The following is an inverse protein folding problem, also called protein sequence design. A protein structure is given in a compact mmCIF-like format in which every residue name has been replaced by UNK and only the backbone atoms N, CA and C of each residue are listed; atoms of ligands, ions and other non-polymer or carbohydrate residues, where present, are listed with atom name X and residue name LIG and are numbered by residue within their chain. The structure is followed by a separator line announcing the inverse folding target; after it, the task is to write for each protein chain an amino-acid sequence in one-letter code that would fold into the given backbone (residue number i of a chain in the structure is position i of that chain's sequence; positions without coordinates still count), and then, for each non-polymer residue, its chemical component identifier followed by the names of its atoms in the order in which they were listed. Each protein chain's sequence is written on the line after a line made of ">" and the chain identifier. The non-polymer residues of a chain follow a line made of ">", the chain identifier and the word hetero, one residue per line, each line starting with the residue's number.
data_IF_209001795796
#
_entry.id   IF_209001795796
#
_cell.length_a   1.000
_cell.length_b   1.000
_cell.length_c   1.000
_cell.angle_alpha   90.00
_cell.angle_beta   90.00
_cell.angle_gamma   90.00
#
_symmetry.space_group_name_H-M   'P 1'
#
loop_
_entity.id
_entity.type
_entity.pdbx_description
1 polymer ?
#
# COMPACT_ATOMS: atom_id res chain seq x y z
N UNK A 1 17.11 -14.82 2.85
CA UNK A 1 15.73 -15.72 3.63
C UNK A 1 14.95 -15.29 3.36
N UNK A 2 13.88 -15.62 1.64
CA UNK A 2 12.68 -15.10 1.68
C UNK A 2 11.54 -15.39 2.25
N UNK A 3 10.77 -14.37 2.98
CA UNK A 3 9.89 -14.82 4.08
C UNK A 3 8.80 -15.98 3.28
N UNK A 4 8.30 -16.45 4.08
CA UNK A 4 7.22 -17.36 3.98
C UNK A 4 5.91 -16.96 3.44
N UNK A 5 5.69 -15.69 3.66
CA UNK A 5 4.55 -14.99 2.93
C UNK A 5 4.85 -15.23 1.52
N UNK A 6 5.91 -14.93 0.74
CA UNK A 6 6.58 -14.94 -0.82
C UNK A 6 6.46 -16.13 -1.19
N UNK A 7 6.49 -17.44 -0.31
CA UNK A 7 6.99 -18.63 -0.77
C UNK A 7 5.96 -20.08 -0.73
N UNK A 8 5.52 -19.70 0.16
CA UNK A 8 4.11 -20.26 1.00
C UNK A 8 2.70 -20.45 -0.48
N UNK A 9 1.73 -21.07 0.02
CA UNK A 9 0.37 -21.18 -0.59
C UNK A 9 -0.28 -20.00 0.21
N UNK A 10 -1.03 -19.26 -0.65
CA UNK A 10 -2.11 -18.29 0.52
C UNK A 10 -2.74 -18.93 1.30
N UNK A 11 -2.74 -18.41 2.86
CA UNK A 11 -4.00 -18.97 3.84
C UNK A 11 -5.15 -18.54 3.26
N UNK A 12 -6.24 -18.64 3.90
CA UNK A 12 -7.35 -18.85 3.64
C UNK A 12 -7.83 -17.07 4.18
N UNK A 13 -7.56 -16.73 5.09
CA UNK A 13 -7.16 -15.09 5.51
C UNK A 13 -6.69 -14.28 3.99
N UNK A 14 -5.78 -14.67 3.53
CA UNK A 14 -5.40 -13.60 2.50
C UNK A 14 -6.30 -13.53 1.46
N UNK A 15 -6.62 -14.69 0.88
CA UNK A 15 -7.35 -14.82 -0.27
C UNK A 15 -9.05 -14.16 0.59
N UNK A 16 -9.84 -13.98 1.71
CA UNK A 16 -10.64 -13.59 1.78
C UNK A 16 -10.42 -11.77 1.57
N UNK A 17 -9.12 -11.73 2.13
CA UNK A 17 -8.75 -10.18 2.13
C UNK A 17 -8.69 -9.49 0.33
N UNK A 18 -7.96 -10.62 -0.20
CA UNK A 18 -7.68 -9.92 -1.91
C UNK A 18 -9.44 -9.88 -2.22
N UNK A 19 -10.18 -10.53 -2.14
CA UNK A 19 -11.51 -10.59 -2.30
C UNK A 19 -12.40 -9.88 -2.26
N UNK A 20 -12.18 -9.16 -1.10
CA UNK A 20 -12.86 -7.71 -0.12
C UNK A 20 -12.47 -6.39 -1.37
N UNK A 21 -11.40 -6.59 -2.01
CA UNK A 21 -10.32 -5.42 -2.30
C UNK A 21 -11.01 -5.75 -3.75
N UNK A 22 -10.89 -7.01 -4.80
CA UNK A 22 -11.84 -7.37 -5.80
C UNK A 22 -13.45 -6.87 -5.58
N UNK A 23 -14.24 -7.16 -4.95
CA UNK A 23 -15.11 -6.36 -4.93
C UNK A 23 -15.91 -5.01 -4.37
N UNK A 24 -14.53 -3.94 -4.63
CA UNK A 24 -14.68 -2.61 -4.69
C UNK A 24 -14.69 -2.29 -3.24
N UNK A 25 -13.78 -3.19 -2.44
CA UNK A 25 -13.57 -2.33 -0.87
C UNK A 25 -12.20 -1.41 -0.92
N UNK A 26 -12.39 -0.45 -0.63
CA UNK A 26 -11.23 0.67 -0.29
C UNK A 26 -10.67 1.22 0.95
N UNK A 27 -9.56 1.24 0.90
CA UNK A 27 -8.63 1.42 2.92
C UNK A 27 -8.24 2.72 2.53
N UNK A 28 -8.27 3.08 3.06
CA UNK A 28 -7.55 4.58 3.68
C UNK A 28 -6.00 3.72 4.61
N UNK A 29 -4.90 4.42 3.88
CA UNK A 29 -4.27 5.25 2.80
C UNK A 29 -3.96 4.72 1.70
N UNK A 30 -4.42 3.64 1.48
CA UNK A 30 -3.89 2.53 0.39
C UNK A 30 -4.40 3.15 -1.06
N UNK A 31 -5.68 3.80 -0.99
CA UNK A 31 -6.84 3.85 -1.91
C UNK A 31 -6.46 4.56 -3.16
N UNK A 32 -5.66 5.10 -3.75
CA UNK A 32 -5.02 6.06 -4.40
C UNK A 32 -3.46 5.40 -4.46
N UNK A 33 -2.54 4.66 -3.44
CA UNK A 33 -1.50 4.14 -3.56
C UNK A 33 -0.54 3.52 -4.56
N UNK A 34 0.59 4.12 -5.20
CA UNK A 34 1.41 3.58 -6.05
C UNK A 34 2.08 2.43 -5.77
N UNK A 35 2.20 3.09 -4.47
CA UNK A 35 3.92 2.91 -3.94
C UNK A 35 4.19 3.00 -2.42
N UNK A 36 4.03 1.57 -1.82
CA UNK A 36 4.44 1.17 -0.48
C UNK A 36 5.76 0.74 0.09
N UNK A 37 6.09 0.91 1.40
CA UNK A 37 7.35 0.19 1.88
C UNK A 37 7.30 0.55 3.50
N UNK A 38 8.05 -0.43 4.01
CA UNK A 38 7.61 0.09 5.26
C UNK A 38 9.63 -0.10 6.19
N UNK A 39 9.07 1.52 6.25
CA UNK A 39 10.55 1.88 6.70
C UNK A 39 10.99 1.31 7.95
N UNK A 40 12.43 1.40 8.75
CA UNK A 40 12.94 0.88 9.89
C UNK A 40 12.24 1.20 10.83
N UNK A 41 12.83 0.00 12.45
CA UNK A 41 11.46 0.77 13.00
C UNK A 41 12.57 1.88 14.01
N UNK A 42 11.21 2.37 14.04
CA UNK A 42 11.56 3.83 14.73
C UNK A 42 11.57 4.84 13.56
N UNK A 43 11.53 4.16 12.37
CA UNK A 43 11.37 5.56 11.60
C UNK A 43 10.33 6.22 10.72
N UNK A 44 10.25 7.44 11.03
CA UNK A 44 9.12 8.08 10.34
C UNK A 44 9.14 8.12 8.83
N UNK A 45 7.55 7.99 8.41
CA UNK A 45 7.29 8.44 6.79
C UNK A 45 8.23 9.76 6.12
N UNK A 46 8.86 9.14 4.96
CA UNK A 46 9.27 10.29 4.48
C UNK A 46 8.34 11.35 3.34
N UNK A 47 8.10 12.29 3.28
CA UNK A 47 7.19 13.63 2.36
C UNK A 47 7.09 13.16 1.16
N UNK A 48 8.24 12.74 0.38
CA UNK A 48 8.33 12.57 -0.84
C UNK A 48 8.84 11.10 -0.83
N UNK A 49 8.16 10.34 -2.22
CA UNK A 49 9.05 8.78 -2.25
C UNK A 49 9.00 8.51 -3.34
N UNK A 50 9.97 8.55 -4.60
CA UNK A 50 9.89 8.08 -5.82
C UNK A 50 8.99 9.37 -6.65
N UNK A 51 9.24 11.02 -5.93
CA UNK A 51 8.46 12.24 -6.54
C UNK A 51 6.81 12.10 -6.22
N UNK A 52 6.51 11.32 -5.32
CA UNK A 52 5.22 10.73 -5.01
C UNK A 52 5.11 11.45 -3.65
N UNK A 53 3.56 11.59 -2.99
CA UNK A 53 3.79 12.39 -1.75
C UNK A 53 3.09 11.36 -0.88
N UNK A 54 3.51 11.54 0.43
CA UNK A 54 2.74 10.66 1.48
C UNK A 54 1.28 10.61 1.55
N UNK A 55 0.96 9.26 1.38
CA UNK A 55 -1.10 9.54 1.12
C UNK A 55 -1.37 9.24 2.81
N UNK A 56 -0.28 9.03 3.64
CA UNK A 56 -0.48 8.44 5.32
C UNK A 56 0.07 6.97 5.46
N UNK A 57 0.44 6.71 6.21
CA UNK A 57 0.73 5.51 7.39
C UNK A 57 -0.17 4.34 7.48
N UNK A 58 -0.27 3.11 7.21
CA UNK A 58 -0.79 1.91 8.47
C UNK A 58 -0.26 1.01 8.89
N UNK A 59 -0.18 0.53 9.91
CA UNK A 59 0.80 0.25 10.59
C UNK A 59 2.13 0.63 10.44
N UNK A 60 3.19 -0.57 9.48
CA UNK A 60 4.18 -0.37 9.41
C UNK A 60 4.61 0.06 8.12
N UNK A 61 3.46 0.45 7.44
CA UNK A 61 3.77 0.91 6.03
C UNK A 61 3.49 1.84 5.70
N UNK A 62 3.96 2.71 5.23
CA UNK A 62 3.94 4.31 4.25
C UNK A 62 3.77 4.08 3.10
N UNK A 63 2.69 4.91 2.58
CA UNK A 63 1.91 4.95 1.28
C UNK A 63 1.99 6.07 0.53
N UNK A 64 2.37 6.22 -0.63
CA UNK A 64 2.39 7.47 -1.76
C UNK A 64 1.44 7.32 -2.88
N UNK A 65 0.76 7.88 -3.04
CA UNK A 65 -0.16 8.80 -3.99
C UNK A 65 0.46 9.41 -5.39
N UNK A 66 0.01 9.29 -6.72
CA UNK A 66 0.35 10.06 -7.43
C UNK A 66 -0.42 11.32 -7.82
N UNK A 67 0.60 12.61 -8.31
CA UNK A 67 -0.02 13.99 -8.35
C UNK A 67 -0.87 13.76 -9.15
N UNK A 68 -2.19 14.81 -8.53
CA UNK A 68 -3.46 14.90 -9.57
C UNK A 68 -3.03 14.96 -10.62
N UNK A 69 -3.97 14.15 -11.94
CA UNK A 69 -4.11 14.29 -13.31
C UNK A 69 -2.95 13.71 -13.53
N UNK A 70 -2.08 12.63 -13.14
CA UNK A 70 -1.22 11.78 -13.64
C UNK A 70 -2.27 10.69 -14.04
N UNK A 71 -3.03 10.26 -13.10
CA UNK A 71 -4.36 9.19 -13.38
C UNK A 71 -5.36 9.50 -13.81
N UNK A 72 -6.10 9.77 -15.30
CA UNK A 72 -6.97 10.22 -15.77
C UNK A 72 -7.91 10.19 -14.84
N UNK A 73 -8.34 8.29 -14.69
CA UNK A 73 -9.27 7.94 -14.23
C UNK A 73 -9.31 8.50 -12.51
N UNK A 74 -8.54 8.53 -11.58
CA UNK A 74 -8.54 9.26 -10.47
C UNK A 74 -8.49 10.55 -10.20
N UNK A 75 -10.09 11.16 -10.05
CA UNK A 75 -10.14 12.51 -10.23
C UNK A 75 -10.05 12.99 -8.85
#
# INVERSE_FOLDING_TARGET
>A
MYSSLFQGAATAKEKELARRVLKGEYYYPATNALWFYAPSSGQNCVALWYNQKLAGRYKNHCFYEPYPGVCPELR
#
